data_IF_238125555072
#
_entry.id   IF_238125555072
#
_cell.length_a   1.000
_cell.length_b   1.000
_cell.length_c   1.000
_cell.angle_alpha   90.00
_cell.angle_beta   90.00
_cell.angle_gamma   90.00
#
_symmetry.space_group_name_H-M   'P 1'
#
loop_
_entity.id
_entity.type
_entity.pdbx_description
1 polymer ?
#
# COMPACT_ATOMS: atom_id res chain seq x y z
N UNK A 1 19.22 3.00 -2.02
CA UNK A 1 18.52 3.78 -3.33
C UNK A 1 18.77 3.67 -4.84
N UNK A 2 20.51 4.18 -4.73
CA UNK A 2 20.99 4.24 -6.29
C UNK A 2 20.99 3.54 -7.13
N UNK A 3 21.89 2.39 -6.28
CA UNK A 3 21.90 1.13 -6.82
C UNK A 3 20.19 0.38 -7.65
N UNK A 4 19.30 0.35 -7.34
CA UNK A 4 17.97 0.05 -7.74
C UNK A 4 16.98 0.60 -7.87
N UNK A 5 17.67 1.79 -8.31
CA UNK A 5 16.46 3.21 -8.61
C UNK A 5 15.46 2.90 -10.01
N UNK A 6 15.92 1.68 -10.93
CA UNK A 6 14.59 1.17 -11.64
C UNK A 6 13.95 -0.04 -10.67
N UNK A 7 13.94 -0.32 -9.68
CA UNK A 7 13.22 -1.38 -9.10
C UNK A 7 12.27 -0.71 -8.03
N UNK A 8 12.60 0.69 -7.87
CA UNK A 8 12.01 1.74 -6.54
C UNK A 8 10.98 2.14 -7.26
N UNK A 9 9.85 2.53 -6.72
CA UNK A 9 9.23 3.47 -7.68
C UNK A 9 8.60 4.47 -6.29
N UNK A 10 9.07 5.61 -5.95
CA UNK A 10 8.25 6.77 -5.19
C UNK A 10 7.28 7.17 -5.68
N UNK A 11 6.37 7.79 -4.12
CA UNK A 11 5.28 8.69 -5.09
C UNK A 11 5.71 9.94 -5.38
N UNK A 12 5.12 10.78 -6.33
CA UNK A 12 5.33 11.83 -7.61
C UNK A 12 4.88 12.87 -7.09
N UNK A 13 3.44 12.69 -6.47
CA UNK A 13 2.54 13.58 -6.06
C UNK A 13 1.95 13.32 -4.43
N UNK A 14 1.46 13.99 -3.53
CA UNK A 14 1.39 13.57 -2.16
C UNK A 14 -0.03 14.87 -1.94
N UNK A 15 -1.32 13.77 -1.37
CA UNK A 15 -2.18 14.57 -0.19
C UNK A 15 -1.83 15.18 0.90
N UNK A 16 -1.70 16.42 0.87
CA UNK A 16 -1.10 17.24 1.71
C UNK A 16 -1.92 18.33 2.92
N UNK A 17 -1.83 18.30 3.81
CA UNK A 17 -2.32 19.24 4.67
C UNK A 17 -1.86 19.81 5.96
N UNK A 18 -1.93 20.52 6.51
CA UNK A 18 -1.36 21.61 7.31
C UNK A 18 -1.46 20.38 8.81
N UNK A 19 -2.53 19.52 9.39
CA UNK A 19 -3.00 18.58 10.07
C UNK A 19 -3.89 17.82 9.52
N UNK A 20 -4.35 16.55 10.30
CA UNK A 20 -5.13 15.44 10.20
C UNK A 20 -6.77 15.93 9.93
N UNK A 21 -6.81 17.36 10.98
CA UNK A 21 -8.09 17.59 11.16
C UNK A 21 -8.37 19.07 10.02
N UNK A 22 -7.44 19.23 9.72
CA UNK A 22 -7.91 20.49 8.67
C UNK A 22 -7.98 20.35 7.30
N UNK A 23 -9.61 20.06 7.46
CA UNK A 23 -10.34 19.68 6.09
C UNK A 23 -9.76 20.91 4.60
N UNK A 24 -10.17 21.85 5.09
CA UNK A 24 -9.63 23.34 4.59
C UNK A 24 -9.01 23.50 3.72
N UNK A 25 -7.34 22.99 4.25
CA UNK A 25 -6.11 23.31 3.26
C UNK A 25 -5.55 21.65 2.85
N UNK A 26 -6.30 21.12 2.35
CA UNK A 26 -6.25 19.99 1.77
C UNK A 26 -5.78 20.18 0.53
N UNK A 27 -4.69 19.91 -0.15
CA UNK A 27 -4.12 19.40 -1.79
C UNK A 27 -3.19 18.96 -1.64
N UNK A 28 -3.79 18.57 -3.47
CA UNK A 28 -2.47 17.54 -4.13
C UNK A 28 -1.19 18.26 -4.60
N UNK A 29 -0.10 17.78 -4.53
CA UNK A 29 1.19 18.46 -4.78
C UNK A 29 2.21 17.66 -5.12
N UNK A 30 2.77 18.12 -6.22
CA UNK A 30 4.20 17.31 -6.69
C UNK A 30 5.29 17.91 -6.80
N UNK A 31 6.17 16.99 -5.86
CA UNK A 31 7.63 17.16 -5.15
C UNK A 31 7.42 17.48 -4.01
N UNK A 32 8.37 18.59 -3.90
CA UNK A 32 8.60 18.47 -2.31
C UNK A 32 7.02 19.05 -1.14
N UNK A 33 7.01 18.50 -0.28
CA UNK A 33 6.04 18.72 0.92
C UNK A 33 6.61 20.36 1.25
N UNK A 34 5.92 21.37 1.45
CA UNK A 34 5.70 22.82 1.99
C UNK A 34 6.18 23.06 3.49
N UNK A 35 7.07 23.62 3.31
CA UNK A 35 7.19 23.85 5.22
C UNK A 35 5.61 24.11 5.81
N UNK A 36 5.33 23.70 7.09
CA UNK A 36 4.30 23.73 7.94
C UNK A 36 3.12 22.88 7.42
N UNK A 37 3.29 21.83 6.20
CA UNK A 37 2.21 20.92 5.76
C UNK A 37 3.15 19.45 6.05
N UNK A 38 2.13 18.74 6.04
CA UNK A 38 2.34 16.94 6.35
C UNK A 38 1.85 16.21 5.07
N UNK A 39 2.14 15.20 4.90
CA UNK A 39 1.45 14.11 3.74
C UNK A 39 1.21 13.34 4.57
N UNK A 40 -0.41 13.15 4.08
CA UNK A 40 -1.13 12.41 4.52
C UNK A 40 -1.69 11.02 3.60
N UNK A 41 -1.64 11.13 2.51
CA UNK A 41 -1.78 10.22 1.04
C UNK A 41 -1.13 10.53 0.04
N UNK A 42 -1.30 9.33 -0.67
CA UNK A 42 -0.23 9.64 -2.73
C UNK A 42 -1.02 10.58 -3.09
N UNK A 43 -0.63 10.86 -4.06
CA UNK A 43 -1.25 11.99 -5.01
C UNK A 43 -2.24 10.92 -6.19
N UNK A 44 -2.88 11.66 -6.63
CA UNK A 44 -3.76 11.01 -7.86
C UNK A 44 -2.77 10.62 -8.80
N UNK A 45 -2.35 11.22 -9.05
CA UNK A 45 -0.90 10.71 -10.39
C UNK A 45 -0.32 9.22 -9.85
N UNK A 46 0.31 9.75 -8.92
CA UNK A 46 0.68 8.47 -8.10
C UNK A 46 -0.13 7.06 -7.86
N UNK A 47 -1.30 7.39 -7.31
CA UNK A 47 -2.41 6.36 -7.37
C UNK A 47 -2.59 5.83 -9.11
N UNK A 48 -2.72 6.33 -9.67
CA UNK A 48 -2.82 6.23 -10.96
C UNK A 48 -1.51 5.09 -11.47
N UNK A 49 -0.30 5.47 -11.90
CA UNK A 49 0.38 4.62 -11.88
C UNK A 49 1.20 3.44 -11.55
N UNK A 50 0.66 4.05 -9.79
CA UNK A 50 0.74 2.61 -9.17
C UNK A 50 -0.17 1.66 -10.27
N UNK A 51 -1.98 1.87 -9.86
CA UNK A 51 -2.63 1.30 -10.34
C UNK A 51 -2.42 0.36 -12.16
N UNK A 52 -1.66 1.26 -12.78
CA UNK A 52 -1.00 0.77 -14.01
C UNK A 52 -0.24 -0.32 -14.40
N UNK A 53 1.06 -0.19 -12.92
CA UNK A 53 1.82 -0.87 -12.63
C UNK A 53 1.54 -2.66 -11.88
N UNK A 54 0.54 -2.36 -11.03
CA UNK A 54 -0.25 -3.71 -10.25
C UNK A 54 -1.10 -4.10 -11.91
N UNK A 55 -1.80 -3.33 -12.07
CA UNK A 55 -2.74 -4.42 -13.72
C UNK A 55 -1.78 -4.96 -14.58
N UNK A 56 -0.85 -4.46 -14.76
CA UNK A 56 0.35 -5.37 -15.73
C UNK A 56 1.07 -6.32 -14.57
N UNK A 57 1.07 -7.02 -13.81
CA UNK A 57 1.95 -8.28 -12.73
C UNK A 57 1.25 -8.98 -13.32
N UNK A 58 1.74 -9.98 -13.43
CA UNK A 58 1.53 -11.39 -14.06
C UNK A 58 1.81 -12.54 -12.79
N UNK A 59 2.49 -12.09 -11.99
CA UNK A 59 2.95 -12.93 -10.79
C UNK A 59 2.43 -12.81 -9.68
N UNK A 60 3.41 -12.51 -8.31
CA UNK A 60 2.52 -12.46 -6.93
C UNK A 60 2.96 -10.92 -6.80
N UNK A 61 1.62 -10.33 -6.20
CA UNK A 61 1.80 -8.80 -5.45
C UNK A 61 1.88 -9.02 -4.15
N UNK A 62 2.91 -8.71 -3.16
CA UNK A 62 3.21 -8.72 -1.73
C UNK A 62 2.63 -7.15 -1.54
N UNK A 63 1.30 -6.91 -0.62
CA UNK A 63 0.90 -5.71 0.01
C UNK A 63 1.06 -5.26 1.52
N UNK A 64 2.04 -4.86 1.50
CA UNK A 64 2.42 -4.73 3.91
C UNK A 64 2.38 -3.06 3.79
N UNK A 65 1.40 -2.57 4.20
CA UNK A 65 1.03 -0.99 4.89
C UNK A 65 0.20 -0.27 3.99
N UNK A 66 -1.00 0.34 4.47
CA UNK A 66 -1.69 1.36 3.95
C UNK A 66 -0.99 2.49 3.10
N UNK A 67 -1.02 2.99 2.30
CA UNK A 67 -0.82 4.30 1.74
C UNK A 67 -0.56 5.40 2.31
N UNK A 68 -1.91 5.45 2.90
CA UNK A 68 -2.30 6.73 3.63
C UNK A 68 -2.80 7.23 4.81
N UNK A 69 -3.32 7.95 5.42
CA UNK A 69 -4.07 7.81 7.04
C UNK A 69 -5.41 7.53 6.05
N UNK A 70 -5.98 6.43 5.59
CA UNK A 70 -6.98 5.77 5.83
C UNK A 70 -8.49 6.17 6.57
N UNK A 71 -8.33 5.91 7.88
CA UNK A 71 -9.02 6.03 8.75
C UNK A 71 -9.95 7.50 8.45
N UNK A 72 -9.17 8.77 7.96
CA UNK A 72 -9.86 9.48 7.53
C UNK A 72 -10.48 9.40 5.88
N UNK A 73 -11.30 9.78 6.04
CA UNK A 73 -12.05 9.53 4.09
C UNK A 73 -11.50 10.63 3.33
N UNK A 74 -10.63 11.62 3.74
CA UNK A 74 -10.21 12.75 2.97
C UNK A 74 -8.66 12.55 2.70
N UNK A 75 -8.25 11.46 2.87
CA UNK A 75 -6.87 11.01 3.22
C UNK A 75 -6.79 9.34 2.57
N UNK A 76 -7.95 8.73 2.43
CA UNK A 76 -8.01 7.50 2.46
C UNK A 76 -8.15 6.98 0.43
N UNK A 77 -8.23 7.69 -0.16
CA UNK A 77 -8.41 7.50 -1.57
C UNK A 77 -7.15 6.30 -2.07
N UNK A 78 -5.86 6.49 -1.86
CA UNK A 78 -4.58 6.02 -2.08
C UNK A 78 -4.79 4.67 -1.82
N UNK A 79 -5.02 4.28 -0.29
CA UNK A 79 -5.32 2.91 -0.04
C UNK A 79 -6.62 2.08 -0.34
N UNK A 80 -7.52 3.01 -0.61
CA UNK A 80 -9.09 2.30 -1.29
C UNK A 80 -8.47 1.85 -2.56
N UNK A 81 -8.38 2.67 -3.37
CA UNK A 81 -8.04 2.71 -4.90
C UNK A 81 -6.90 1.64 -5.20
N UNK A 82 -5.91 1.39 -4.21
CA UNK A 82 -5.01 0.00 -4.23
C UNK A 82 -5.53 -1.10 -3.95
N UNK A 83 -6.44 -0.99 -3.03
CA UNK A 83 -7.45 -2.06 -2.71
C UNK A 83 -8.59 -2.57 -3.11
N UNK A 84 -8.59 -1.67 -4.33
CA UNK A 84 -9.91 -2.09 -5.33
C UNK A 84 -9.32 -2.28 -6.65
N UNK A 85 -7.82 -2.74 -6.81
CA UNK A 85 -7.11 -3.13 -7.97
C UNK A 85 -6.77 -4.01 -7.70
N UNK A 86 -6.50 -4.16 -6.58
CA UNK A 86 -5.92 -5.69 -5.68
C UNK A 86 -6.88 -6.92 -5.88
N UNK A 87 -8.12 -6.47 -5.49
CA UNK A 87 -9.36 -7.31 -5.60
C UNK A 87 -9.55 -7.25 -7.02
N UNK A 88 -9.12 -7.00 -8.08
CA UNK A 88 -9.12 -6.97 -9.36
C UNK A 88 -8.35 -8.58 -10.14
N UNK A 89 -7.26 -8.57 -9.05
CA UNK A 89 -5.88 -9.02 -10.01
C UNK A 89 -6.15 -10.47 -10.13
N UNK A 90 -6.64 -11.31 -9.29
CA UNK A 90 -7.21 -13.07 -8.53
C UNK A 90 -7.79 -13.66 -9.63
N UNK A 91 -8.76 -12.68 -10.64
CA UNK A 91 -9.56 -13.20 -11.62
C UNK A 91 -8.92 -13.26 -12.92
N UNK A 92 -7.63 -12.36 -12.86
CA UNK A 92 -6.68 -12.26 -13.90
C UNK A 92 -5.20 -13.89 -13.85
N UNK A 93 -5.56 -14.13 -12.99
CA UNK A 93 -4.51 -15.46 -12.54
C UNK A 93 -3.14 -14.42 -11.47
N UNK A 94 -2.98 -13.54 -11.48
CA UNK A 94 -2.08 -12.63 -10.32
C UNK A 94 -2.15 -13.65 -9.10
N UNK A 95 -1.51 -13.82 -8.57
CA UNK A 95 -1.37 -14.06 -6.85
C UNK A 95 -1.46 -12.93 -5.66
N UNK A 96 -2.26 -12.26 -5.21
CA UNK A 96 -1.89 -11.52 -3.82
C UNK A 96 -1.97 -11.86 -2.45
N UNK A 97 -0.85 -10.89 -2.11
CA UNK A 97 -0.89 -11.67 -0.86
C UNK A 97 -1.24 -9.59 -0.06
N UNK A 98 -2.07 -9.96 0.92
CA UNK A 98 -1.93 -8.71 2.18
C UNK A 98 -1.26 -9.08 3.61
N UNK A 99 -0.09 -8.23 3.96
CA UNK A 99 0.38 -8.68 4.93
C UNK A 99 0.63 -7.46 6.31
N UNK A 100 -0.03 -7.91 7.41
CA UNK A 100 0.06 -6.77 8.41
C UNK A 100 -1.22 -6.52 9.12
N UNK A 101 -1.25 -6.54 9.91
CA UNK A 101 -2.78 -5.64 10.35
C UNK A 101 -3.02 -4.52 10.51
N UNK A 102 -2.59 -3.65 9.63
CA UNK A 102 -3.30 -2.68 9.21
C UNK A 102 -3.41 -2.40 7.91
N UNK A 103 -3.09 -3.54 7.15
CA UNK A 103 -3.10 -3.89 5.79
C UNK A 103 -4.58 -4.09 5.63
N UNK A 104 -4.69 -5.40 6.48
CA UNK A 104 -6.23 -5.89 6.91
C UNK A 104 -7.12 -4.98 7.07
N UNK A 105 -7.12 -4.14 8.09
CA UNK A 105 -7.91 -3.27 8.68
C UNK A 105 -8.15 -2.29 6.98
N UNK A 106 -7.64 -1.86 6.46
CA UNK A 106 -7.57 -1.10 4.64
C UNK A 106 -8.24 -2.05 4.16
N UNK A 107 -8.25 -3.20 4.07
CA UNK A 107 -9.26 -3.85 3.54
C UNK A 107 -10.68 -4.15 3.73
N UNK A 108 -10.83 -3.79 5.03
CA UNK A 108 -11.99 -4.07 5.39
C UNK A 108 -12.53 -2.52 5.27
N UNK A 109 -11.53 -1.72 5.63
CA UNK A 109 -12.56 -0.38 4.98
C UNK A 109 -12.64 0.04 3.98
N UNK A 110 -12.17 -0.68 2.88
CA UNK A 110 -12.19 -0.41 1.82
C UNK A 110 -13.33 -1.34 1.20
N UNK A 111 -14.09 -2.24 2.29
CA UNK A 111 -15.16 -2.88 2.22
C UNK A 111 -15.05 -4.09 0.83
N UNK A 112 -13.45 -4.56 0.61
CA UNK A 112 -13.21 -5.53 -0.31
C UNK A 112 -13.39 -7.24 0.68
N UNK A 113 -13.85 -8.09 -0.41
CA UNK A 113 -14.67 -9.19 0.00
C UNK A 113 -13.00 -10.14 -0.17
N UNK A 114 -12.43 -10.58 1.17
CA UNK A 114 -11.27 -11.20 1.38
C UNK A 114 -11.50 -12.69 0.76
N UNK A 115 -11.99 -12.93 0.00
CA UNK A 115 -12.21 -13.95 -1.21
C UNK A 115 -11.44 -13.57 -2.27
N UNK A 116 -11.70 -12.61 -2.63
CA UNK A 116 -10.96 -11.62 -3.88
C UNK A 116 -9.70 -11.63 -3.47
N UNK A 117 -8.84 -12.06 -2.24
CA UNK A 117 -7.71 -11.93 -2.03
C UNK A 117 -7.08 -13.11 -2.31
N UNK A 118 -6.22 -13.70 -3.06
CA UNK A 118 -4.94 -14.78 -2.70
C UNK A 118 -4.53 -15.51 -1.46
N UNK A 119 -3.89 -14.38 -0.44
CA UNK A 119 -3.86 -14.83 1.16
C UNK A 119 -3.79 -13.84 1.68
N UNK A 120 -3.89 -13.58 3.16
CA UNK A 120 -4.12 -12.79 4.43
C UNK A 120 -3.66 -13.12 5.08
N UNK A 121 -1.86 -12.73 5.42
CA UNK A 121 -0.99 -12.94 6.56
C UNK A 121 -0.94 -11.56 7.85
N UNK A 122 -1.49 -12.26 8.94
CA UNK A 122 -1.80 -11.21 9.96
C UNK A 122 -0.34 -10.77 10.55
N UNK A 123 0.95 -12.03 9.85
CA UNK A 123 2.34 -11.45 10.30
C UNK A 123 3.41 -10.96 9.36
N UNK A 124 3.07 -9.66 9.60
CA UNK A 124 3.30 -8.57 8.24
C UNK A 124 4.84 -9.01 8.60
N UNK A 125 5.60 -8.27 9.36
CA UNK A 125 7.11 -8.50 9.68
C UNK A 125 7.80 -9.78 9.54
N UNK A 126 6.99 -10.75 10.19
CA UNK A 126 7.42 -12.04 9.55
C UNK A 126 7.47 -12.17 8.16
N UNK A 127 6.65 -12.21 7.47
CA UNK A 127 6.30 -12.43 6.28
C UNK A 127 7.60 -11.37 5.65
N UNK A 128 8.21 -10.32 6.05
CA UNK A 128 8.80 -9.13 4.98
C UNK A 128 10.40 -9.49 5.70
N UNK A 129 10.73 -10.27 6.85
CA UNK A 129 11.83 -10.94 7.47
C UNK A 129 11.94 -12.16 6.07
N UNK A 130 10.99 -13.08 6.53
CA UNK A 130 11.18 -14.00 5.31
C UNK A 130 11.23 -14.00 3.87
N UNK A 131 10.54 -12.97 3.21
CA UNK A 131 10.96 -12.54 2.38
C UNK A 131 12.31 -11.68 1.30
N UNK A 132 12.81 -11.07 2.93
CA UNK A 132 14.27 -10.50 2.78
C UNK A 132 15.27 -11.84 2.89
N UNK A 133 14.80 -13.27 3.14
CA UNK A 133 15.87 -14.44 3.37
C UNK A 133 16.33 -14.22 4.55
N UNK A 134 15.82 -13.42 5.60
CA UNK A 134 16.02 -13.83 7.57
C UNK A 134 15.28 -15.48 7.84
N UNK A 135 16.56 -15.24 8.75
CA UNK A 135 15.72 -17.19 9.55
C UNK A 135 14.82 -16.77 10.14
N UNK A 136 13.78 -17.51 10.52
CA UNK A 136 12.45 -17.11 11.34
C UNK A 136 12.62 -18.03 12.51
N UNK A 137 12.85 -17.01 13.96
CA UNK A 137 12.91 -18.63 14.81
C UNK A 137 11.79 -19.10 14.89
N UNK A 138 10.87 -19.22 14.80
CA UNK A 138 9.73 -19.90 14.75
C UNK A 138 9.68 -20.83 13.60
N UNK A 139 10.37 -20.85 12.73
CA UNK A 139 10.89 -22.00 11.92
C UNK A 139 11.98 -22.96 12.08
N UNK A 140 12.79 -22.42 12.64
CA UNK A 140 14.08 -22.65 12.61
C UNK A 140 13.93 -24.30 13.70
N UNK A 141 13.02 -23.82 14.65
CA UNK A 141 12.61 -24.68 15.76
C UNK A 141 11.99 -26.05 15.54
N UNK A 142 10.97 -25.73 14.14
CA UNK A 142 10.18 -27.19 13.43
C UNK A 142 11.24 -27.60 12.38
N UNK A 143 12.55 -27.77 11.96
CA UNK A 143 13.75 -28.08 11.44
C UNK A 143 13.96 -28.85 12.60
#
# INVERSE_FOLDING_TARGET
IKKNSKKILLPEDHIISKNQFDTKNIKNIKNNIPKGFKGFDIGTNTLRKYQTIIKKCDGTIFWNGPLGMFEEEQYSKGTIGIAQTLSKMKDKGTTTVIGGGDTIRAINYASIDHKLITHISTGGGAAMDFLSGKELPGLTVLN
#
